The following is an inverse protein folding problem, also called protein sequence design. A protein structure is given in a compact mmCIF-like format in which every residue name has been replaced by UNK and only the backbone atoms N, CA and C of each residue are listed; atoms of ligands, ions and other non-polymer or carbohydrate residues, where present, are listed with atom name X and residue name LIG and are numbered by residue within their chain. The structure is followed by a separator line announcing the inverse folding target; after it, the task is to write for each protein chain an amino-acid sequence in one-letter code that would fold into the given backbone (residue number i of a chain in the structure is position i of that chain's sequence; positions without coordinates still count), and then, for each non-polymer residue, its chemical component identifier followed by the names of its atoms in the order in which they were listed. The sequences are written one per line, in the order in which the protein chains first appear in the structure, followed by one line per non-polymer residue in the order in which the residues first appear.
data_IF_776727939780
#
_entry.id   IF_776727939780
#
_cell.length_a   1.000
_cell.length_b   1.000
_cell.length_c   1.000
_cell.angle_alpha   90.00
_cell.angle_beta   90.00
_cell.angle_gamma   90.00
#
_symmetry.space_group_name_H-M   'P 1'
#
loop_
_entity.id
_entity.type
_entity.pdbx_description
1 polymer ?
#
# COMPACT_ATOMS: atom_id res chain seq x y z
N UNK A 1 42.99 11.20 -40.57
CA UNK A 1 41.96 10.59 -39.90
C UNK A 1 41.69 11.06 -38.51
N UNK A 2 40.67 11.66 -38.76
CA UNK A 2 40.34 11.84 -37.15
C UNK A 2 39.67 10.41 -36.16
N UNK A 3 40.26 9.84 -35.72
CA UNK A 3 39.66 9.10 -35.14
C UNK A 3 38.28 9.51 -34.22
N UNK A 4 37.27 9.36 -34.51
CA UNK A 4 35.77 9.16 -34.07
C UNK A 4 35.81 9.04 -32.49
N UNK A 5 35.84 10.05 -31.90
CA UNK A 5 35.62 9.68 -30.33
C UNK A 5 34.77 9.05 -30.15
N UNK A 6 34.92 7.34 -29.37
CA UNK A 6 33.53 6.80 -28.70
C UNK A 6 32.75 7.69 -27.96
N UNK A 7 31.44 7.47 -28.27
CA UNK A 7 30.28 8.26 -27.66
C UNK A 7 29.92 7.66 -26.04
N UNK A 8 30.68 6.42 -25.90
CA UNK A 8 30.55 5.75 -24.67
C UNK A 8 31.95 4.83 -24.35
N UNK A 9 32.21 4.59 -22.83
CA UNK A 9 33.26 3.49 -22.70
C UNK A 9 32.52 1.80 -23.25
N UNK A 10 33.30 1.44 -23.56
CA UNK A 10 33.55 -0.27 -23.85
C UNK A 10 34.58 -1.09 -23.27
N UNK A 11 33.73 -1.98 -22.68
CA UNK A 11 34.24 -3.53 -22.33
C UNK A 11 35.20 -4.03 -23.28
N UNK A 12 36.39 -4.68 -22.92
CA UNK A 12 36.89 -6.15 -23.37
C UNK A 12 38.00 -6.85 -22.47
N UNK A 13 38.13 -7.77 -22.68
CA UNK A 13 39.25 -8.39 -22.34
C UNK A 13 40.49 -8.50 -22.68
N UNK A 14 41.28 -8.84 -21.63
CA UNK A 14 43.03 -8.72 -22.12
C UNK A 14 43.68 -9.73 -21.80
N UNK A 15 44.65 -9.95 -22.32
CA UNK A 15 45.63 -11.28 -21.82
C UNK A 15 47.03 -10.64 -20.81
N UNK A 16 46.75 -10.80 -19.53
CA UNK A 16 48.45 -10.06 -18.92
C UNK A 16 49.32 -10.89 -18.40
N UNK A 17 50.59 -10.57 -17.85
CA UNK A 17 51.55 -11.46 -17.46
C UNK A 17 51.49 -12.97 -17.84
N UNK A 18 52.38 -13.11 -18.68
CA UNK A 18 52.19 -14.84 -18.35
C UNK A 18 53.12 -15.39 -16.96
N UNK A 19 52.13 -16.35 -16.60
CA UNK A 19 52.76 -17.28 -15.86
C UNK A 19 53.06 -18.78 -16.24
N UNK A 20 54.35 -19.31 -16.00
CA UNK A 20 54.43 -20.62 -16.27
C UNK A 20 53.49 -22.04 -15.32
N UNK A 21 53.10 -22.67 -15.98
CA UNK A 21 51.91 -23.29 -15.79
C UNK A 21 53.19 -25.04 -16.11
N UNK A 22 52.96 -26.34 -15.34
CA UNK A 22 52.78 -27.35 -15.82
C UNK A 22 52.80 -27.56 -17.66
N UNK A 23 51.59 -26.72 -18.10
CA UNK A 23 51.37 -27.12 -18.96
C UNK A 23 51.69 -26.09 -20.04
N UNK A 24 52.55 -25.79 -20.10
CA UNK A 24 53.37 -24.46 -20.79
C UNK A 24 52.86 -23.15 -20.33
N UNK A 25 52.92 -21.60 -20.98
CA UNK A 25 53.12 -20.27 -20.63
C UNK A 25 51.10 -20.25 -20.81
N UNK A 26 50.39 -20.06 -19.67
CA UNK A 26 49.30 -19.62 -19.42
C UNK A 26 49.42 -18.10 -19.10
N UNK A 27 48.00 -17.26 -19.40
CA UNK A 27 48.06 -15.85 -19.32
C UNK A 27 46.70 -15.54 -18.30
N UNK A 28 46.75 -14.79 -17.55
CA UNK A 28 45.60 -13.86 -16.76
C UNK A 28 44.74 -12.91 -17.61
N UNK A 29 43.33 -13.32 -17.81
CA UNK A 29 41.98 -13.10 -18.21
C UNK A 29 41.89 -11.99 -17.35
N UNK A 30 42.08 -10.41 -17.80
CA UNK A 30 41.50 -9.18 -17.42
C UNK A 30 40.35 -8.53 -17.81
N UNK A 31 39.42 -7.97 -17.49
CA UNK A 31 38.53 -7.21 -18.12
C UNK A 31 39.05 -5.83 -17.92
N UNK A 32 38.44 -5.01 -19.21
CA UNK A 32 39.68 -3.59 -19.04
C UNK A 32 38.80 -2.92 -19.70
N UNK A 33 38.78 -1.66 -19.32
CA UNK A 33 38.14 -0.21 -19.99
C UNK A 33 39.24 0.87 -20.13
N UNK A 34 38.87 1.59 -20.83
CA UNK A 34 39.84 2.96 -21.22
C UNK A 34 38.95 4.07 -21.33
N UNK A 35 39.03 5.23 -20.62
CA UNK A 35 38.28 6.23 -20.91
C UNK A 35 38.57 7.55 -20.05
N UNK A 36 38.97 8.43 -20.83
CA UNK A 36 38.91 9.66 -20.52
C UNK A 36 40.53 9.98 -20.29
N UNK A 37 41.25 8.75 -21.00
CA UNK A 37 42.51 9.04 -19.75
C UNK A 37 43.25 7.65 -18.93
N UNK A 38 41.93 7.25 -18.75
CA UNK A 38 42.27 6.33 -16.64
C UNK A 38 41.94 5.10 -17.95
N UNK A 39 42.61 4.42 -17.43
CA UNK A 39 43.32 2.58 -17.62
C UNK A 39 42.30 1.86 -16.25
N UNK A 40 41.22 1.38 -16.36
CA UNK A 40 40.65 0.54 -15.59
C UNK A 40 40.70 -1.16 -15.71
N UNK A 41 41.19 -2.46 -14.88
CA UNK A 41 41.45 -3.67 -14.86
C UNK A 41 40.95 -4.39 -13.61
N UNK A 42 39.90 -5.10 -14.06
CA UNK A 42 40.12 -6.57 -12.75
C UNK A 42 40.28 -7.38 -13.64
N UNK A 43 41.00 -8.31 -12.77
CA UNK A 43 40.85 -9.93 -12.95
C UNK A 43 39.65 -10.50 -12.86
N UNK A 44 39.59 -11.42 -13.54
CA UNK A 44 37.99 -12.37 -13.94
C UNK A 44 38.46 -13.73 -13.22
N UNK A 45 39.99 -13.81 -12.60
CA UNK A 45 40.19 -15.17 -11.97
C UNK A 45 40.10 -16.44 -12.53
N UNK A 46 40.74 -16.08 -14.29
CA UNK A 46 40.31 -17.02 -15.30
C UNK A 46 42.04 -16.97 -15.58
N UNK A 47 42.68 -18.23 -16.58
CA UNK A 47 43.77 -18.48 -17.02
C UNK A 47 43.89 -18.94 -18.79
N UNK A 48 44.33 -18.85 -19.55
CA UNK A 48 44.06 -19.67 -20.70
C UNK A 48 45.80 -19.23 -21.78
N UNK A 49 45.54 -20.57 -22.44
CA UNK A 49 47.38 -20.43 -23.41
C UNK A 49 46.74 -19.49 -24.63
N UNK A 50 47.81 -18.88 -24.83
CA UNK A 50 47.25 -18.22 -25.85
C UNK A 50 46.75 -18.43 -27.09
N UNK A 51 47.31 -19.71 -27.56
CA UNK A 51 46.59 -20.92 -28.92
C UNK A 51 45.10 -20.77 -28.65
N UNK A 52 44.58 -20.71 -27.34
CA UNK A 52 43.23 -21.02 -27.02
C UNK A 52 42.26 -19.77 -26.73
N UNK A 53 42.67 -18.54 -26.70
CA UNK A 53 42.23 -17.33 -27.01
C UNK A 53 42.50 -16.41 -28.23
N UNK A 54 40.81 -15.76 -28.54
CA UNK A 54 40.66 -15.17 -29.74
C UNK A 54 40.63 -13.25 -29.36
N UNK A 55 41.01 -12.87 -29.70
CA UNK A 55 41.08 -11.44 -28.93
C UNK A 55 40.29 -10.57 -30.30
N UNK A 56 40.22 -10.92 -31.44
CA UNK A 56 39.47 -10.69 -32.19
C UNK A 56 38.41 -10.73 -32.29
N UNK A 57 37.47 -11.77 -31.55
CA UNK A 57 36.39 -12.48 -31.77
C UNK A 57 35.64 -11.29 -30.56
N UNK A 58 34.05 -10.71 -31.88
CA UNK A 58 32.96 -9.95 -31.44
C UNK A 58 33.65 -8.57 -31.01
N UNK A 59 34.84 -8.31 -32.24
CA UNK A 59 34.90 -6.86 -32.56
C UNK A 59 36.24 -6.06 -31.29
N UNK A 60 36.76 -7.37 -31.11
CA UNK A 60 38.02 -7.18 -30.14
C UNK A 60 37.83 -6.75 -28.69
N UNK A 61 36.52 -8.17 -28.11
CA UNK A 61 36.43 -8.25 -27.18
C UNK A 61 36.76 -9.33 -26.54
N UNK A 62 37.68 -10.45 -27.05
CA UNK A 62 38.13 -11.33 -26.72
C UNK A 62 37.53 -12.58 -26.23
N UNK A 63 37.35 -13.61 -26.46
CA UNK A 63 36.82 -14.92 -26.12
C UNK A 63 37.68 -15.93 -26.34
N UNK A 64 37.20 -17.25 -25.01
CA UNK A 64 37.94 -18.29 -25.00
C UNK A 64 37.11 -19.42 -26.86
N UNK A 65 38.86 -20.32 -27.58
CA UNK A 65 38.36 -20.86 -28.44
C UNK A 65 37.65 -22.60 -28.06
N UNK A 66 37.14 -22.87 -28.89
CA UNK A 66 37.08 -24.44 -28.66
C UNK A 66 37.79 -25.31 -28.69
N UNK A 67 39.01 -24.71 -28.80
CA UNK A 67 40.54 -25.40 -28.14
C UNK A 67 40.96 -25.91 -26.79
N UNK A 68 40.02 -24.99 -26.03
CA UNK A 68 40.25 -24.59 -24.58
C UNK A 68 39.70 -25.85 -23.52
N UNK A 69 38.91 -26.35 -24.31
CA UNK A 69 37.91 -27.42 -24.21
C UNK A 69 36.70 -27.47 -23.64
N UNK A 70 36.13 -28.45 -23.15
CA UNK A 70 34.68 -28.83 -23.16
C UNK A 70 33.76 -27.30 -22.61
N UNK A 71 34.28 -26.47 -21.74
CA UNK A 71 34.16 -25.48 -20.57
C UNK A 71 34.16 -24.19 -21.20
N UNK A 72 34.69 -24.16 -22.64
CA UNK A 72 34.51 -22.52 -23.02
C UNK A 72 33.09 -22.10 -23.16
N UNK A 73 32.43 -22.43 -23.68
CA UNK A 73 31.11 -21.89 -23.60
C UNK A 73 30.49 -21.45 -22.45
N UNK A 74 30.88 -21.81 -21.12
CA UNK A 74 29.91 -21.59 -20.17
C UNK A 74 31.20 -20.29 -19.70
N UNK A 75 32.17 -20.39 -20.21
CA UNK A 75 32.82 -19.31 -19.92
C UNK A 75 33.13 -18.05 -20.40
N UNK A 76 32.71 -18.32 -21.91
CA UNK A 76 32.21 -17.30 -22.76
C UNK A 76 31.00 -16.11 -22.38
N UNK A 77 30.10 -17.56 -21.58
CA UNK A 77 28.55 -16.69 -21.19
C UNK A 77 28.85 -15.86 -19.87
N UNK A 78 29.96 -16.54 -19.34
CA UNK A 78 30.21 -15.94 -18.23
C UNK A 78 30.95 -14.39 -18.22
N UNK A 79 31.50 -13.93 -19.19
CA UNK A 79 32.39 -12.91 -19.68
C UNK A 79 31.66 -12.48 -20.51
N UNK A 80 30.86 -12.77 -21.18
CA UNK A 80 29.32 -11.98 -21.38
C UNK A 80 28.74 -11.35 -20.30
N UNK A 81 27.98 -12.71 -19.48
CA UNK A 81 27.05 -11.53 -18.31
C UNK A 81 28.16 -10.54 -17.65
N UNK A 82 29.12 -10.95 -16.83
CA UNK A 82 30.07 -10.15 -16.40
C UNK A 82 29.96 -8.79 -16.88
N UNK A 83 30.40 -8.48 -18.04
CA UNK A 83 30.57 -7.56 -18.82
C UNK A 83 29.21 -6.35 -19.29
N UNK A 84 28.28 -7.11 -19.78
CA UNK A 84 27.03 -6.96 -19.61
C UNK A 84 25.81 -6.03 -18.75
N UNK A 85 26.41 -6.67 -17.38
CA UNK A 85 26.21 -5.96 -16.06
C UNK A 85 26.96 -4.71 -15.76
N UNK A 86 28.21 -4.85 -16.20
CA UNK A 86 29.40 -3.31 -15.86
C UNK A 86 28.84 -2.56 -17.24
N UNK A 87 28.58 -2.59 -18.21
CA UNK A 87 28.20 -2.05 -19.52
C UNK A 87 26.57 -0.73 -19.49
N UNK A 88 25.89 -2.43 -18.54
CA UNK A 88 24.56 -1.62 -17.92
C UNK A 88 24.68 -0.92 -17.28
N UNK A 89 25.55 -0.80 -15.36
CA UNK A 89 25.51 -0.10 -14.61
C UNK A 89 26.09 1.42 -15.51
N UNK A 90 27.53 1.54 -16.53
CA UNK A 90 28.01 2.65 -16.70
C UNK A 90 26.89 3.33 -17.62
N UNK A 91 25.77 2.58 -18.49
CA UNK A 91 25.05 3.25 -19.39
C UNK A 91 23.87 3.77 -18.33
N UNK A 92 24.01 3.21 -17.51
CA UNK A 92 22.62 3.91 -16.67
C UNK A 92 22.90 4.91 -15.62
N UNK A 93 24.20 4.96 -15.16
CA UNK A 93 24.81 6.64 -14.62
C UNK A 93 24.87 7.35 -15.91
N UNK A 94 25.41 6.97 -17.04
CA UNK A 94 25.42 8.41 -18.11
C UNK A 94 24.20 8.70 -18.15
N UNK A 95 23.19 7.99 -18.36
CA UNK A 95 21.20 8.56 -18.56
C UNK A 95 20.99 9.18 -17.66
N UNK A 96 20.93 9.27 -16.67
CA UNK A 96 21.34 10.06 -14.98
C UNK A 96 22.30 11.58 -15.14
N UNK A 97 22.97 10.91 -15.29
CA UNK A 97 24.10 12.27 -15.01
C UNK A 97 24.98 12.95 -16.00
N UNK A 98 24.74 12.46 -16.99
CA UNK A 98 24.89 13.14 -18.63
C UNK A 98 26.10 12.53 -19.00
N UNK A 99 27.12 12.28 -18.20
CA UNK A 99 28.86 12.11 -18.63
C UNK A 99 28.87 11.04 -17.20
N UNK A 100 30.26 10.67 -17.59
CA UNK A 100 31.08 9.73 -16.34
C UNK A 100 32.25 9.50 -16.67
N UNK A 101 33.02 9.48 -15.79
CA UNK A 101 34.38 9.64 -15.14
C UNK A 101 34.84 8.12 -15.18
N UNK A 102 36.49 8.11 -15.28
CA UNK A 102 37.27 7.02 -15.41
C UNK A 102 37.00 6.71 -13.79
N UNK A 103 36.97 7.35 -12.60
CA UNK A 103 37.03 6.72 -11.09
C UNK A 103 35.65 6.28 -11.19
N UNK A 104 34.51 5.90 -11.48
CA UNK A 104 33.14 6.23 -10.93
C UNK A 104 33.22 4.62 -12.50
N UNK A 105 33.90 4.71 -13.57
CA UNK A 105 34.12 3.13 -14.08
C UNK A 105 34.83 2.50 -13.08
N UNK A 106 36.41 2.45 -12.78
CA UNK A 106 36.91 1.81 -11.46
C UNK A 106 36.21 1.38 -10.40
N UNK A 107 35.13 2.07 -9.93
CA UNK A 107 34.16 1.72 -8.79
C UNK A 107 33.18 0.55 -9.65
N UNK A 108 32.48 0.64 -10.48
CA UNK A 108 31.74 -0.08 -11.37
C UNK A 108 32.66 -1.58 -11.84
N UNK A 109 33.74 -1.32 -12.38
CA UNK A 109 34.77 -2.86 -12.56
C UNK A 109 35.30 -3.39 -11.41
N UNK A 110 35.27 -2.75 -9.91
CA UNK A 110 35.81 -3.29 -9.07
C UNK A 110 34.79 -3.94 -8.42
N UNK A 111 33.30 -3.66 -8.37
CA UNK A 111 32.10 -3.65 -7.64
C UNK A 111 32.25 -2.87 -6.44
N UNK A 112 33.17 -2.11 -6.27
CA UNK A 112 33.11 -0.86 -4.68
C UNK A 112 32.05 0.06 -5.42
N UNK A 113 31.02 -0.24 -5.87
CA UNK A 113 29.46 1.20 -6.75
C UNK A 113 29.25 1.04 -5.78
N UNK A 114 29.08 0.95 -4.11
CA UNK A 114 28.29 1.48 -3.45
C UNK A 114 27.88 2.72 -3.71
N UNK A 115 28.93 3.46 -3.67
CA UNK A 115 29.30 5.03 -3.23
C UNK A 115 28.33 5.73 -4.50
N UNK A 116 28.63 5.19 -5.56
CA UNK A 116 28.26 5.53 -6.93
C UNK A 116 26.66 4.75 -7.40
N UNK A 117 26.09 4.65 -6.08
CA UNK A 117 24.36 4.61 -6.75
C UNK A 117 23.72 5.72 -6.79
N UNK A 118 22.84 5.74 -7.66
CA UNK A 118 21.79 7.15 -7.82
C UNK A 118 21.23 7.43 -6.39
N UNK A 119 21.11 6.70 -5.46
CA UNK A 119 20.13 6.61 -4.41
C UNK A 119 20.89 7.19 -3.33
N UNK A 120 22.28 7.34 -3.46
CA UNK A 120 23.36 7.25 -2.35
C UNK A 120 23.43 9.06 -1.69
N UNK A 121 22.10 8.76 -0.23
CA UNK A 121 21.99 9.78 0.35
C UNK A 121 20.49 10.16 0.32
N UNK A 122 19.75 9.45 -0.51
CA UNK A 122 18.49 9.76 -0.69
C UNK A 122 18.13 9.03 0.84
N UNK A 123 17.53 9.67 2.09
CA UNK A 123 16.62 9.29 2.71
C UNK A 123 14.97 8.49 2.39
N UNK A 124 15.47 6.97 2.91
CA UNK A 124 14.23 6.70 2.31
C UNK A 124 12.90 6.99 2.92
N UNK A 125 12.41 7.82 4.34
CA UNK A 125 11.93 8.30 5.03
C UNK A 125 10.74 9.36 4.15
N UNK A 126 11.83 10.07 4.02
CA UNK A 126 11.37 11.24 3.25
C UNK A 126 11.05 11.29 1.53
N UNK A 127 11.53 10.27 0.94
CA UNK A 127 11.18 10.40 -0.45
C UNK A 127 9.29 9.75 -0.36
N UNK A 128 9.86 8.31 0.57
CA UNK A 128 8.74 8.09 1.19
C UNK A 128 7.42 8.72 1.40
N UNK A 129 7.59 9.95 1.67
CA UNK A 129 6.41 10.64 2.26
C UNK A 129 6.29 11.93 1.49
N UNK A 130 7.36 12.21 0.65
CA UNK A 130 7.11 13.07 -0.56
C UNK A 130 6.44 12.26 -1.87
N UNK A 131 6.28 10.90 -2.16
CA UNK A 131 5.78 10.26 -3.01
C UNK A 131 4.42 10.20 -2.37
N UNK A 132 3.72 10.09 -1.01
CA UNK A 132 2.02 9.93 -0.95
C UNK A 132 1.95 11.62 -0.94
N UNK A 133 2.51 13.07 -0.91
CA UNK A 133 2.59 13.84 -1.00
C UNK A 133 2.21 14.75 -2.41
N UNK A 134 3.15 13.58 -3.59
CA UNK A 134 2.80 14.17 -5.40
C UNK A 134 1.87 13.26 -5.55
N UNK A 135 1.48 11.91 -4.62
CA UNK A 135 0.22 11.30 -5.66
C UNK A 135 -1.47 11.90 -4.84
N UNK A 136 -1.20 12.56 -3.74
CA UNK A 136 -2.38 13.65 -3.39
C UNK A 136 -2.61 15.01 -4.30
N UNK A 137 -1.33 15.44 -4.73
CA UNK A 137 -1.17 16.99 -5.34
C UNK A 137 -1.58 16.50 -6.46
N UNK A 138 -1.07 15.46 -7.33
CA UNK A 138 -1.72 15.11 -8.61
C UNK A 138 -2.99 14.07 -8.58
N UNK A 139 -3.47 14.21 -7.41
CA UNK A 139 -5.26 13.47 -7.64
C UNK A 139 -5.05 12.06 -7.37
N UNK A 140 -4.26 11.48 -7.77
CA UNK A 140 -4.24 10.00 -7.55
C UNK A 140 -4.70 9.39 -6.16
N UNK A 141 -4.18 9.79 -5.06
CA UNK A 141 -4.81 9.31 -3.82
C UNK A 141 -5.52 10.76 -3.37
N UNK A 142 -6.91 10.01 -2.56
CA UNK A 142 -7.36 11.53 -1.56
C UNK A 142 -6.08 11.58 -0.32
N UNK A 143 -7.28 12.67 0.43
CA UNK A 143 -6.39 13.16 1.47
C UNK A 143 -6.42 12.21 2.58
N UNK A 144 -6.90 10.97 2.94
CA UNK A 144 -6.69 10.50 4.40
C UNK A 144 -5.88 8.89 3.56
N UNK A 145 -5.81 8.86 2.29
CA UNK A 145 -5.01 8.02 2.04
C UNK A 145 -3.42 8.25 1.93
N UNK A 146 -2.98 10.00 1.45
CA UNK A 146 -1.92 10.54 2.13
C UNK A 146 -1.21 10.49 3.71
N UNK A 147 -2.46 10.54 4.64
CA UNK A 147 -2.05 10.38 5.93
C UNK A 147 -1.99 9.76 6.23
N UNK A 148 -2.57 8.76 6.07
CA UNK A 148 -1.79 6.85 6.50
C UNK A 148 -0.58 6.56 5.94
N UNK A 149 -0.30 6.98 4.88
CA UNK A 149 0.82 6.56 4.07
C UNK A 149 1.85 7.24 5.11
N UNK A 150 1.65 8.48 5.09
CA UNK A 150 2.85 9.70 6.40
C UNK A 150 2.78 8.37 7.19
N UNK A 151 1.83 8.65 7.99
CA UNK A 151 1.57 7.70 9.28
C UNK A 151 2.50 6.42 9.52
N UNK A 152 2.30 5.42 8.16
CA UNK A 152 3.04 4.12 8.09
C UNK A 152 4.51 4.44 7.81
N UNK A 153 4.73 5.54 7.29
CA UNK A 153 6.36 6.19 7.14
C UNK A 153 6.75 6.27 8.33
N UNK A 154 6.11 7.23 9.04
CA UNK A 154 6.26 7.39 10.83
C UNK A 154 6.80 6.29 11.76
N UNK A 155 5.57 5.16 11.68
CA UNK A 155 6.12 4.09 12.42
C UNK A 155 7.24 3.23 12.17
N UNK A 156 7.62 3.13 10.61
CA UNK A 156 8.84 2.75 10.03
C UNK A 156 10.07 3.33 11.13
N UNK A 157 9.82 4.94 10.42
CA UNK A 157 11.05 5.60 11.26
C UNK A 157 11.24 5.37 12.93
N UNK A 158 9.95 5.28 13.52
CA UNK A 158 10.09 5.11 14.87
C UNK A 158 10.91 3.60 15.47
N UNK A 159 10.74 2.67 14.39
CA UNK A 159 11.23 1.37 14.56
C UNK A 159 12.61 1.60 13.71
N UNK A 160 12.90 2.34 12.94
CA UNK A 160 14.43 2.18 12.80
C UNK A 160 14.95 2.87 14.11
N UNK A 161 14.49 4.08 14.98
CA UNK A 161 15.34 4.94 16.10
C UNK A 161 15.75 4.04 17.01
N UNK A 162 14.36 3.44 17.28
CA UNK A 162 14.42 2.78 18.38
C UNK A 162 14.97 1.20 18.95
N UNK A 163 15.39 0.74 17.27
CA UNK A 163 15.87 -0.56 17.02
C UNK A 163 17.38 -0.60 16.50
N UNK A 164 17.39 0.74 16.51
CA UNK A 164 18.96 1.52 15.68
C UNK A 164 19.20 0.22 14.74
N UNK A 165 18.27 0.17 13.56
CA UNK A 165 18.20 -0.45 12.20
C UNK A 165 18.42 0.31 11.35
N UNK A 166 18.67 1.49 11.31
CA UNK A 166 19.32 2.60 10.26
C UNK A 166 20.55 2.17 10.24
N UNK A 167 21.62 2.66 8.71
CA UNK A 167 22.69 2.48 8.39
C UNK A 167 23.62 3.47 8.59
N UNK A 168 22.95 5.10 9.06
CA UNK A 168 23.37 6.33 9.20
C UNK A 168 22.76 7.04 9.96
N UNK A 169 23.54 8.45 10.26
CA UNK A 169 23.11 9.04 11.30
C UNK A 169 23.46 8.50 12.98
N UNK A 170 23.50 9.60 13.80
CA UNK A 170 24.35 9.53 15.43
C UNK A 170 23.71 8.32 16.15
N UNK A 171 22.08 7.72 15.97
CA UNK A 171 21.79 6.46 15.89
C UNK A 171 21.41 5.73 15.30
N UNK A 172 21.98 5.52 14.21
CA UNK A 172 21.56 4.33 13.37
C UNK A 172 19.88 4.85 13.03
N UNK A 173 19.56 5.85 12.77
CA UNK A 173 18.19 6.16 12.62
C UNK A 173 17.37 6.42 11.37
N UNK A 174 18.71 6.49 10.18
CA UNK A 174 18.69 7.21 9.08
C UNK A 174 18.79 5.68 8.22
N UNK A 175 18.13 5.53 6.60
CA UNK A 175 17.87 4.37 5.95
C UNK A 175 17.96 5.15 4.75
N UNK A 176 19.28 4.97 3.81
CA UNK A 176 19.32 5.29 2.45
C UNK A 176 18.21 4.19 1.29
N UNK A 177 17.88 5.00 0.51
CA UNK A 177 16.87 4.44 -0.57
C UNK A 177 17.35 2.87 -1.09
N UNK A 178 18.41 2.60 -1.30
CA UNK A 178 18.99 1.46 -1.73
C UNK A 178 19.45 0.45 -1.02
N UNK A 179 19.18 0.89 0.48
CA UNK A 179 19.76 0.09 1.68
C UNK A 179 18.37 -0.40 2.48
N UNK A 180 17.55 -0.32 1.62
CA UNK A 180 16.40 -1.67 2.40
C UNK A 180 16.29 -2.59 1.54
N UNK A 181 16.09 -3.56 2.77
CA UNK A 181 16.09 -5.14 2.33
C UNK A 181 15.02 -5.94 2.62
N UNK A 182 14.35 -7.23 2.28
CA UNK A 182 13.74 -7.82 2.49
C UNK A 182 13.83 -8.14 4.12
N UNK A 183 14.78 -8.29 4.66
CA UNK A 183 14.81 -8.74 6.07
C UNK A 183 14.77 -7.83 6.96
N UNK A 184 15.24 -6.38 6.74
CA UNK A 184 14.77 -5.41 7.25
C UNK A 184 13.11 -5.06 7.31
N UNK A 185 12.48 -5.35 6.64
CA UNK A 185 11.14 -5.10 6.45
C UNK A 185 10.61 -6.25 7.21
N UNK A 186 11.22 -7.58 7.29
CA UNK A 186 10.49 -8.95 8.12
C UNK A 186 10.79 -8.51 9.50
N UNK A 187 11.84 -7.80 10.06
CA UNK A 187 11.83 -7.32 11.11
C UNK A 187 11.32 -6.56 11.99
N UNK A 188 11.00 -5.10 10.95
CA UNK A 188 10.37 -4.49 11.32
C UNK A 188 8.50 -4.93 11.59
N UNK A 189 8.13 -6.24 10.52
CA UNK A 189 6.88 -6.61 11.14
C UNK A 189 6.86 -7.43 11.96
N UNK A 190 7.32 -8.14 12.45
CA UNK A 190 7.68 -8.79 13.91
C UNK A 190 7.49 -7.89 14.77
N UNK A 191 8.54 -6.85 14.42
CA UNK A 191 8.49 -5.71 15.68
C UNK A 191 7.21 -5.39 16.16
N UNK A 192 6.15 -4.84 14.55
CA UNK A 192 4.93 -4.35 14.82
C UNK A 192 3.91 -5.57 15.52
N UNK A 193 4.09 -6.86 15.21
CA UNK A 193 3.44 -7.52 16.15
C UNK A 193 3.59 -7.99 17.56
N UNK A 194 4.85 -7.92 17.97
CA UNK A 194 5.16 -8.04 19.17
C UNK A 194 4.79 -6.46 20.07
N UNK A 195 4.46 -5.73 19.36
CA UNK A 195 3.68 -4.24 19.99
C UNK A 195 2.48 -4.36 19.66
N UNK A 196 1.90 -5.89 19.69
CA UNK A 196 -0.07 -5.93 19.41
C UNK A 196 -0.61 -5.30 18.49
N UNK A 197 0.08 -5.14 17.26
CA UNK A 197 -0.61 -4.50 16.22
C UNK A 197 -1.40 -5.71 15.10
N UNK A 198 -2.38 -5.53 15.41
CA UNK A 198 -3.45 -6.52 14.64
C UNK A 198 -2.73 -6.69 12.77
N UNK A 199 -2.66 -7.76 12.48
CA UNK A 199 -2.15 -8.96 11.61
C UNK A 199 -2.74 -7.79 9.91
N UNK A 200 -3.81 -7.21 9.76
CA UNK A 200 -4.40 -6.26 8.85
C UNK A 200 -3.97 -5.01 8.99
N UNK A 201 -3.76 -4.46 10.14
CA UNK A 201 -2.71 -3.13 10.35
C UNK A 201 -1.37 -3.11 9.68
N UNK A 202 -0.37 -4.31 9.94
CA UNK A 202 0.68 -4.79 9.87
C UNK A 202 0.76 -4.84 8.13
N UNK A 203 -0.08 -5.77 7.52
CA UNK A 203 0.05 -5.66 6.41
C UNK A 203 0.07 -4.35 5.69
N UNK A 204 -1.37 -3.50 6.17
CA UNK A 204 -0.92 -2.26 5.36
C UNK A 204 0.01 -1.68 5.76
N UNK A 205 1.22 -1.39 6.13
CA UNK A 205 1.94 -0.81 6.54
C UNK A 205 3.34 -1.28 5.65
N UNK A 206 3.38 -2.58 5.76
CA UNK A 206 4.09 -3.42 4.48
C UNK A 206 4.13 -3.31 3.43
N UNK A 207 2.75 -3.30 3.17
CA UNK A 207 2.13 -3.20 1.80
C UNK A 207 2.12 -1.84 0.88
N UNK A 208 2.14 -0.68 1.88
CA UNK A 208 2.73 0.42 1.86
C UNK A 208 3.99 0.94 1.57
N UNK A 209 5.34 0.29 2.27
CA UNK A 209 6.16 0.06 1.99
C UNK A 209 7.01 -0.66 0.82
N UNK A 210 5.85 -1.80 0.15
CA UNK A 210 6.46 -2.51 -0.40
C UNK A 210 6.07 -1.02 -2.07
N UNK A 211 4.81 -0.69 -1.85
CA UNK A 211 4.63 0.53 -2.74
C UNK A 211 5.48 1.65 -3.00
N UNK A 212 6.08 1.85 -2.16
CA UNK A 212 7.50 2.76 -2.29
C UNK A 212 8.36 2.22 -3.22
N UNK A 213 9.07 0.94 -2.33
CA UNK A 213 10.01 0.58 -2.99
C UNK A 213 9.75 0.09 -4.77
N UNK A 214 8.48 -0.41 -4.75
CA UNK A 214 8.48 -0.66 -6.14
C UNK A 214 8.11 0.81 -7.15
N UNK A 215 7.80 1.58 -6.61
CA UNK A 215 8.19 3.39 -7.27
C UNK A 215 9.76 3.53 -7.47
N UNK A 216 10.43 3.05 -6.19
CA UNK A 216 12.15 3.56 -6.32
C UNK A 216 12.75 2.52 -7.40
N UNK A 217 12.23 1.39 -7.38
CA UNK A 217 12.65 0.25 -8.26
C UNK A 217 12.13 0.87 -10.15
N UNK A 218 11.42 1.68 -10.04
CA UNK A 218 11.35 1.89 -11.59
C UNK A 218 12.27 3.48 -11.85
N UNK A 219 12.71 3.52 -10.78
CA UNK A 219 14.11 4.45 -10.82
C UNK A 219 15.34 4.33 -10.79
N UNK A 220 15.57 2.83 -10.73
CA UNK A 220 16.79 1.89 -9.97
C UNK A 220 17.23 2.28 -9.04
N UNK A 221 16.44 2.57 -8.09
CA UNK A 221 17.05 3.23 -6.72
C UNK A 221 17.09 1.69 -5.87
N UNK A 222 15.75 0.92 -6.36
CA UNK A 222 15.91 -0.27 -5.32
C UNK A 222 15.81 -1.89 -6.32
N UNK A 223 16.52 -2.42 -6.10
CA UNK A 223 16.06 -3.52 -7.19
C UNK A 223 14.88 -3.85 -6.71
N UNK A 224 14.28 -4.50 -8.11
CA UNK A 224 13.29 -5.02 -8.35
C UNK A 224 12.79 -6.43 -7.44
N UNK A 225 13.70 -7.31 -7.28
CA UNK A 225 13.80 -8.64 -6.16
C UNK A 225 13.61 -8.54 -4.87
N UNK A 226 14.17 -6.84 -4.18
CA UNK A 226 14.02 -6.33 -3.14
C UNK A 226 12.37 -6.20 -3.36
N UNK A 227 11.46 -5.74 -3.96
CA UNK A 227 10.40 -4.96 -3.75
C UNK A 227 9.40 -6.53 -3.77
N UNK A 228 9.96 -7.16 -4.63
CA UNK A 228 9.05 -8.77 -4.74
C UNK A 228 8.96 -9.39 -2.91
N UNK A 229 10.11 -9.94 -3.05
CA UNK A 229 10.12 -10.12 -1.65
C UNK A 229 9.54 -9.16 -0.47
N UNK A 230 9.26 -8.24 -0.33
CA UNK A 230 8.79 -7.13 0.36
C UNK A 230 7.90 -7.61 0.33
N UNK A 231 6.83 -7.73 -0.86
CA UNK A 231 5.19 -7.83 -1.46
C UNK A 231 5.13 -9.36 -0.74
N UNK A 232 5.96 -10.30 -0.54
CA UNK A 232 6.17 -11.55 0.02
C UNK A 232 5.90 -11.76 1.21
N UNK A 233 5.83 -10.26 1.87
CA UNK A 233 5.93 -10.65 3.19
C UNK A 233 4.57 -10.49 3.70
N UNK A 234 3.23 -10.53 3.29
CA UNK A 234 2.16 -9.96 3.87
C UNK A 234 1.90 -11.91 4.33
N UNK A 235 1.32 -11.01 5.26
CA UNK A 235 0.48 -12.69 6.13
C UNK A 235 -0.72 -12.75 5.85
N UNK A 236 -0.83 -14.05 5.59
CA UNK A 236 -2.32 -14.96 5.61
C UNK A 236 -3.15 -14.53 6.85
N UNK A 237 -4.09 -14.24 6.78
CA UNK A 237 -4.82 -14.14 8.17
C UNK A 237 -5.60 -15.39 8.17
N UNK A 238 -5.27 -16.31 8.91
CA UNK A 238 -5.14 -17.84 8.73
C UNK A 238 -5.55 -17.98 10.25
N UNK A 239 -5.06 -17.27 11.49
CA UNK A 239 -5.35 -17.32 12.79
C UNK A 239 -6.23 -16.54 13.12
N UNK A 240 -7.07 -16.12 12.59
CA UNK A 240 -8.63 -15.89 12.78
C UNK A 240 -9.28 -16.73 13.41
N UNK A 241 -9.61 -17.72 14.69
CA UNK A 241 -10.53 -18.33 15.29
C UNK A 241 -11.84 -18.43 14.40
N UNK A 242 -12.44 -19.43 13.91
CA UNK A 242 -13.25 -19.24 12.90
C UNK A 242 -14.71 -18.70 13.98
N UNK A 243 -14.92 -18.81 15.26
CA UNK A 243 -15.30 -18.60 16.09
C UNK A 243 -15.53 -16.77 16.25
N UNK A 244 -14.39 -16.16 16.19
CA UNK A 244 -14.50 -14.69 16.63
C UNK A 244 -15.43 -13.98 15.33
N UNK A 245 -16.51 -13.48 15.66
CA UNK A 245 -17.41 -12.48 15.17
C UNK A 245 -16.72 -11.35 14.80
N UNK A 246 -16.30 -11.20 13.25
CA UNK A 246 -15.27 -9.79 12.46
C UNK A 246 -16.43 -8.49 12.67
N UNK A 247 -17.59 -8.24 12.69
CA UNK A 247 -18.26 -7.94 12.41
C UNK A 247 -19.72 -7.53 13.70
N UNK A 248 -18.93 -6.76 14.54
CA UNK A 248 -19.84 -5.61 15.68
C UNK A 248 -21.42 -5.08 15.40
N UNK A 249 -22.61 -5.80 15.78
CA UNK A 249 -23.73 -5.28 15.40
C UNK A 249 -24.23 -5.31 16.36
N UNK A 250 -25.84 -4.92 16.91
CA UNK A 250 -26.95 -4.86 17.45
C UNK A 250 -27.85 -6.00 16.70
N UNK A 251 -28.29 -6.78 17.67
CA UNK A 251 -29.26 -7.42 17.28
C UNK A 251 -30.24 -6.97 17.05
N UNK A 252 -31.68 -7.71 16.90
CA UNK A 252 -32.96 -6.70 16.36
C UNK A 252 -33.71 -6.68 17.73
N UNK A 253 -33.06 -7.22 18.40
CA UNK A 253 -34.16 -6.87 19.80
C UNK A 253 -33.28 -5.85 21.07
N UNK A 254 -31.60 -5.92 20.62
CA UNK A 254 -30.71 -4.98 20.97
C UNK A 254 -31.17 -3.52 20.19
N UNK A 255 -31.34 -3.95 18.82
CA UNK A 255 -31.70 -2.09 18.29
C UNK A 255 -33.27 -2.11 18.61
N UNK A 256 -34.24 -2.50 19.05
CA UNK A 256 -35.72 -2.05 19.66
C UNK A 256 -35.19 -1.48 21.17
N UNK A 257 -34.43 -1.93 21.51
CA UNK A 257 -33.73 -1.51 23.33
C UNK A 257 -33.51 -0.27 23.27
N UNK A 258 -31.79 -0.36 22.28
CA UNK A 258 -31.49 1.10 21.92
C UNK A 258 -32.19 2.21 21.37
N UNK A 259 -33.49 1.77 20.64
CA UNK A 259 -34.11 2.72 19.90
C UNK A 259 -34.75 3.34 21.08
N UNK A 260 -35.47 2.94 21.90
CA UNK A 260 -36.03 2.94 23.22
C UNK A 260 -35.63 4.13 24.05
N UNK A 261 -34.79 4.25 24.39
CA UNK A 261 -33.67 5.28 25.78
C UNK A 261 -33.91 6.34 24.86
N UNK A 262 -34.20 7.20 23.85
CA UNK A 262 -34.00 7.98 23.35
C UNK A 262 -34.33 9.12 24.12
N UNK A 263 -35.73 9.37 24.68
CA UNK A 263 -36.44 10.38 25.93
C UNK A 263 -35.82 9.83 27.23
N UNK A 264 -35.14 8.80 27.32
CA UNK A 264 -34.56 8.65 28.66
C UNK A 264 -33.28 9.24 28.93
N UNK A 265 -32.23 9.66 27.55
CA UNK A 265 -31.13 10.38 27.48
C UNK A 265 -31.29 11.74 27.99
N UNK A 266 -30.31 11.94 29.09
CA UNK A 266 -30.37 13.05 30.30
C UNK A 266 -30.26 14.77 29.23
N UNK A 267 -28.84 14.61 28.02
CA UNK A 267 -28.61 15.72 27.31
C UNK A 267 -29.34 16.39 25.80
N UNK A 268 -29.96 16.69 25.19
CA UNK A 268 -30.19 17.29 23.66
C UNK A 268 -29.37 16.87 22.62
N UNK A 269 -28.30 16.73 23.05
CA UNK A 269 -26.51 16.72 22.15
C UNK A 269 -26.36 14.90 21.91
N UNK A 270 -26.95 14.15 23.56
CA UNK A 270 -27.03 12.85 23.58
C UNK A 270 -28.51 12.29 22.70
N UNK A 271 -29.73 12.97 22.46
CA UNK A 271 -30.27 12.61 22.15
C UNK A 271 -29.47 12.96 20.28
N UNK A 272 -29.63 13.81 19.90
CA UNK A 272 -29.26 13.94 18.50
C UNK A 272 -28.25 13.35 17.91
N UNK A 273 -27.07 13.05 18.89
CA UNK A 273 -26.40 11.81 18.31
C UNK A 273 -26.94 10.31 18.57
N UNK A 274 -27.93 10.03 19.16
CA UNK A 274 -29.15 9.01 19.08
C UNK A 274 -29.54 9.12 17.96
N UNK A 275 -30.26 10.06 17.66
CA UNK A 275 -31.07 10.60 16.10
C UNK A 275 -30.28 10.42 14.84
N UNK A 276 -28.93 10.72 15.21
CA UNK A 276 -27.81 10.35 14.06
C UNK A 276 -27.61 8.76 13.89
N UNK A 277 -27.47 8.27 14.84
CA UNK A 277 -27.27 6.89 14.50
C UNK A 277 -28.69 5.52 14.01
N UNK A 278 -29.49 5.84 14.77
CA UNK A 278 -31.00 5.72 14.12
C UNK A 278 -31.41 5.85 12.80
N UNK A 279 -31.01 6.90 12.27
CA UNK A 279 -30.81 7.43 10.95
C UNK A 279 -30.00 7.05 10.40
N UNK A 280 -28.85 6.60 10.10
CA UNK A 280 -27.87 6.27 9.54
C UNK A 280 -28.59 4.63 9.39
N UNK A 281 -29.01 3.87 10.40
CA UNK A 281 -29.46 2.60 10.20
C UNK A 281 -30.87 2.73 9.33
N UNK A 282 -31.94 3.38 9.22
CA UNK A 282 -33.07 3.64 8.51
C UNK A 282 -32.70 4.42 6.93
N UNK A 283 -31.57 4.88 7.07
CA UNK A 283 -30.88 5.16 5.73
C UNK A 283 -30.00 4.04 5.01
N UNK A 284 -30.57 3.25 5.23
CA UNK A 284 -29.85 1.56 4.73
C UNK A 284 -28.41 1.79 4.74
N UNK A 285 -27.90 1.84 6.29
CA UNK A 285 -25.99 2.34 6.92
C UNK A 285 -25.45 3.39 6.13
N UNK A 286 -26.27 4.43 5.79
CA UNK A 286 -25.71 5.44 5.43
C UNK A 286 -24.19 5.85 6.75
N UNK A 287 -23.05 6.14 6.13
CA UNK A 287 -22.15 6.36 6.57
C UNK A 287 -21.41 7.86 6.91
N UNK A 288 -21.24 7.80 8.13
CA UNK A 288 -21.24 9.34 9.09
C UNK A 288 -20.18 10.47 8.12
N UNK A 289 -19.60 9.78 7.15
CA UNK A 289 -19.29 11.29 6.15
C UNK A 289 -20.17 11.28 5.31
N UNK A 290 -20.76 10.57 4.82
CA UNK A 290 -21.77 10.84 3.99
C UNK A 290 -23.40 12.07 4.38
N UNK A 291 -23.49 11.34 5.91
CA UNK A 291 -24.48 12.11 7.02
C UNK A 291 -23.69 13.29 6.86
N UNK A 292 -22.17 13.53 7.42
CA UNK A 292 -22.01 14.94 7.27
C UNK A 292 -22.30 16.03 6.52
N UNK A 293 -22.16 15.58 5.46
CA UNK A 293 -22.43 15.84 4.28
C UNK A 293 -23.26 16.04 3.37
N UNK A 294 -24.59 15.75 4.44
CA UNK A 294 -25.80 15.34 3.71
C UNK A 294 -26.59 16.58 3.90
N UNK A 295 -27.28 17.29 2.90
CA UNK A 295 -27.78 18.72 2.34
C UNK A 295 -29.43 18.01 2.23
N UNK A 296 -29.89 19.39 2.60
CA UNK A 296 -31.62 19.07 2.09
C UNK A 296 -31.97 19.03 0.82
N UNK A 297 -31.56 19.87 0.37
CA UNK A 297 -31.39 19.43 -1.40
C UNK A 297 -31.02 18.27 -2.15
N UNK A 298 -30.86 17.13 -0.84
CA UNK A 298 -29.89 15.80 -1.78
C UNK A 298 -31.41 15.01 -1.37
N UNK A 299 -32.43 15.63 -0.66
CA UNK A 299 -33.43 14.46 -0.13
C UNK A 299 -34.96 14.98 -0.66
N UNK A 300 -35.41 14.15 -1.60
CA UNK A 300 -36.75 13.91 -2.55
C UNK A 300 -37.68 13.59 -1.00
N UNK A 301 -38.48 14.03 -0.41
CA UNK A 301 -39.49 13.57 0.46
C UNK A 301 -40.69 13.56 -0.25
N UNK A 302 -41.18 13.84 -1.82
CA UNK A 302 -42.38 13.51 -2.46
C UNK A 302 -41.94 12.00 -3.26
N UNK A 303 -41.00 11.36 -3.42
CA UNK A 303 -40.55 9.67 -3.81
C UNK A 303 -39.73 9.38 -2.52
N UNK A 304 -40.18 10.14 -1.55
CA UNK A 304 -39.25 9.65 -0.24
C UNK A 304 -37.41 8.51 -0.73
N UNK A 305 -36.49 9.45 -0.95
CA UNK A 305 -35.47 9.00 -1.78
C UNK A 305 -34.27 9.62 -1.06
N UNK A 306 -33.44 9.48 -0.47
CA UNK A 306 -31.89 9.95 -0.78
C UNK A 306 -30.94 9.66 -1.86
N UNK A 307 -30.70 11.05 -2.59
CA UNK A 307 -30.01 11.07 -4.13
C UNK A 307 -28.68 11.22 -3.30
N UNK A 308 -27.13 10.83 -3.11
CA UNK A 308 -26.04 10.89 -2.81
C UNK A 308 -24.91 10.51 -3.65
N UNK A 309 -23.91 11.31 -3.53
CA UNK A 309 -22.78 11.15 -4.20
C UNK A 309 -22.05 10.73 -2.79
N UNK A 310 -21.69 9.61 -2.92
CA UNK A 310 -20.63 8.81 -1.38
C UNK A 310 -19.26 9.82 -1.73
N UNK A 311 -18.93 10.43 -0.43
CA UNK A 311 -17.42 10.93 -0.26
C UNK A 311 -16.78 9.84 -0.30
N UNK A 312 -16.76 8.64 0.15
CA UNK A 312 -15.58 7.82 -0.09
C UNK A 312 -15.45 7.17 -1.45
N UNK A 313 -16.43 6.63 -2.18
CA UNK A 313 -16.64 6.17 -3.32
C UNK A 313 -16.93 6.32 -4.45
N UNK A 314 -17.28 8.41 -4.31
CA UNK A 314 -17.55 8.98 -5.45
C UNK A 314 -18.93 8.38 -6.29
N UNK A 315 -19.45 6.96 -5.80
CA UNK A 315 -20.55 6.34 -7.07
C UNK A 315 -22.13 7.04 -5.90
N UNK A 316 -22.79 7.20 -7.17
CA UNK A 316 -24.47 7.66 -6.91
C UNK A 316 -25.12 6.74 -6.40
N UNK A 317 -25.72 7.41 -4.77
CA UNK A 317 -26.62 6.24 -4.66
C UNK A 317 -27.93 6.87 -4.43
N UNK A 318 -28.93 6.37 -4.23
CA UNK A 318 -30.52 6.54 -3.97
C UNK A 318 -30.95 5.74 -3.32
N UNK A 319 -31.41 5.99 -1.85
CA UNK A 319 -31.41 5.52 -0.66
C UNK A 319 -33.00 5.63 -0.42
N UNK A 320 -33.90 4.86 -0.58
CA UNK A 320 -35.13 5.07 -0.07
C UNK A 320 -35.38 5.11 1.35
N UNK A 321 -35.92 5.94 1.85
CA UNK A 321 -36.41 6.37 3.08
C UNK A 321 -37.65 6.17 3.57
N UNK A 322 -38.29 5.95 4.91
CA UNK A 322 -39.32 5.40 5.35
C UNK A 322 -39.48 6.40 6.87
N UNK A 323 -41.14 5.90 7.16
CA UNK A 323 -41.71 6.94 8.04
C UNK A 323 -40.43 7.10 9.16
N UNK A 324 -39.77 6.30 9.83
CA UNK A 324 -39.27 6.44 10.70
C UNK A 324 -37.98 7.73 10.56
N UNK A 325 -37.20 7.38 9.19
CA UNK A 325 -36.67 7.95 9.03
C UNK A 325 -36.98 9.78 8.82
N UNK A 326 -37.94 9.70 8.08
CA UNK A 326 -38.98 10.79 7.94
C UNK A 326 -39.00 11.46 9.10
N UNK A 327 -39.94 10.97 10.27
CA UNK A 327 -39.55 11.20 11.45
C UNK A 327 -38.47 12.30 11.84
N UNK A 328 -37.40 11.23 12.19
CA UNK A 328 -36.30 11.84 12.38
C UNK A 328 -35.70 13.60 11.52
N UNK A 329 -35.94 13.25 10.16
CA UNK A 329 -35.39 14.18 9.20
C UNK A 329 -36.31 15.46 10.14
N UNK A 330 -37.60 15.32 10.37
CA UNK A 330 -38.66 16.51 10.96
C UNK A 330 -38.05 17.11 12.37
N UNK A 331 -37.44 16.24 12.93
CA UNK A 331 -37.33 17.05 14.11
C UNK A 331 -35.70 17.67 13.90
N UNK A 332 -35.23 17.68 12.83
CA UNK A 332 -34.01 18.56 12.36
C UNK A 332 -34.68 19.59 11.93
N UNK A 333 -35.98 19.71 10.81
CA UNK A 333 -36.76 20.52 10.25
C UNK A 333 -36.49 22.04 10.51
N UNK A 334 -35.82 23.12 9.72
CA UNK A 334 -35.51 24.49 10.07
C UNK A 334 -34.60 24.83 10.92
N UNK A 335 -33.92 23.44 11.61
CA UNK A 335 -32.61 24.05 12.47
C UNK A 335 -31.19 24.63 11.46
N UNK A 336 -31.24 23.70 10.88
CA UNK A 336 -29.81 24.59 9.79
C UNK A 336 -30.51 24.71 8.39
N UNK A 337 -29.65 25.50 7.68
CA UNK A 337 -30.18 26.11 6.24
C UNK A 337 -29.99 24.97 5.25
N UNK A 338 -28.13 24.37 5.38
CA UNK A 338 -27.92 24.03 4.07
C UNK A 338 -27.66 22.42 4.88
N UNK A 339 -27.01 21.46 6.02
CA UNK A 339 -27.12 21.01 6.32
C UNK A 339 -27.62 20.18 7.47
N UNK A 340 -28.10 19.20 7.01
CA UNK A 340 -29.75 18.54 7.71
C UNK A 340 -29.18 18.56 8.80
N UNK A 341 -27.78 18.03 9.72
CA UNK A 341 -27.27 17.76 10.87
C UNK A 341 -26.36 18.76 11.69
N UNK A 342 -26.55 19.77 10.77
CA UNK A 342 -25.48 20.99 11.41
C UNK A 342 -24.01 20.39 11.69
N UNK A 343 -23.87 19.61 11.14
CA UNK A 343 -22.51 19.04 11.24
C UNK A 343 -20.90 19.75 10.78
N UNK A 344 -21.51 20.52 9.52
CA UNK A 344 -20.59 21.80 8.42
C UNK A 344 -21.14 22.75 9.22
N UNK A 345 -20.90 23.75 8.86
CA UNK A 345 -21.40 25.39 9.07
C UNK A 345 -21.62 25.65 6.92
N UNK A 346 -23.40 26.51 7.15
CA UNK A 346 -23.85 26.58 5.93
C UNK A 346 -22.71 26.95 4.70
N UNK A 347 -21.82 27.49 5.14
CA UNK A 347 -20.85 27.60 4.10
C UNK A 347 -19.52 26.95 3.79
N UNK A 348 -19.56 25.87 4.05
CA UNK A 348 -18.25 24.97 4.03
C UNK A 348 -18.24 24.85 2.94
N UNK A 349 -17.04 24.53 2.39
CA UNK A 349 -16.49 24.17 1.19
C UNK A 349 -16.47 22.67 0.99
N UNK A 350 -17.13 21.51 0.20
CA UNK A 350 -17.39 20.50 0.01
C UNK A 350 -16.01 19.80 -0.81
N UNK A 351 -15.18 20.73 -0.90
CA UNK A 351 -13.93 20.65 -2.08
C UNK A 351 -12.71 20.42 -1.19
N UNK A 352 -12.61 21.46 -0.26
CA UNK A 352 -11.67 21.37 1.01
C UNK A 352 -11.09 19.94 1.94
N UNK A 353 -10.89 18.76 0.89
CA UNK A 353 -11.04 17.40 1.73
C UNK A 353 -9.74 17.71 3.06
N UNK A 354 -9.36 18.35 3.01
CA UNK A 354 -8.39 18.74 4.46
C UNK A 354 -9.30 19.03 5.81
N UNK A 355 -10.10 19.86 5.71
CA UNK A 355 -11.12 20.77 6.46
C UNK A 355 -12.03 19.61 6.67
N UNK A 356 -12.84 18.80 5.89
CA UNK A 356 -13.44 17.77 6.15
C UNK A 356 -13.24 16.67 6.51
N UNK A 357 -11.91 16.46 6.11
CA UNK A 357 -11.44 15.28 6.78
C UNK A 357 -10.99 15.37 8.69
N UNK A 358 -10.71 16.93 8.86
CA UNK A 358 -10.56 17.33 10.04
C UNK A 358 -11.89 17.37 11.22
N UNK A 359 -13.00 17.52 10.71
CA UNK A 359 -14.21 17.83 10.94
C UNK A 359 -14.89 16.26 10.96
N UNK A 360 -14.69 15.61 9.77
CA UNK A 360 -15.36 14.39 10.23
C UNK A 360 -14.48 13.43 10.78
N UNK A 361 -12.93 13.78 11.62
CA UNK A 361 -12.44 13.10 12.95
C UNK A 361 -12.58 13.46 13.89
N UNK A 362 -13.26 14.17 14.54
CA UNK A 362 -13.60 15.32 15.57
C UNK A 362 -14.78 14.47 15.76
N UNK A 363 -15.74 14.57 14.63
CA UNK A 363 -17.11 14.09 14.73
C UNK A 363 -17.39 12.94 15.70
N UNK A 364 -16.84 12.19 14.52
CA UNK A 364 -16.70 10.64 14.47
C UNK A 364 -16.53 10.22 16.25
N UNK A 365 -15.53 11.01 16.46
CA UNK A 365 -14.25 11.03 17.87
C UNK A 365 -15.58 11.04 19.06
N UNK A 366 -16.58 12.90 18.97
CA UNK A 366 -17.66 12.84 19.55
C UNK A 366 -18.97 11.98 19.84
N UNK A 367 -19.07 11.83 18.59
CA UNK A 367 -20.31 10.64 18.42
C UNK A 367 -20.25 9.49 19.29
N UNK A 368 -19.27 8.88 19.14
CA UNK A 368 -18.87 7.62 19.58
C UNK A 368 -18.29 8.04 20.83
N UNK A 369 -17.99 8.28 21.79
CA UNK A 369 -17.84 8.51 23.02
C UNK A 369 -19.37 8.96 23.47
N UNK A 370 -20.38 9.76 22.84
CA UNK A 370 -21.35 9.73 23.70
C UNK A 370 -22.12 8.45 23.02
N UNK A 371 -22.15 7.53 22.10
CA UNK A 371 -22.77 6.31 21.66
C UNK A 371 -22.60 5.35 23.07
N UNK A 372 -21.31 5.16 23.04
CA UNK A 372 -20.66 4.65 24.32
C UNK A 372 -21.38 4.77 25.74
N UNK A 373 -21.57 5.84 25.78
CA UNK A 373 -22.58 6.11 27.01
C UNK A 373 -24.01 5.84 26.81
N UNK A 374 -24.40 6.28 25.61
CA UNK A 374 -25.96 5.58 25.42
C UNK A 374 -25.64 3.60 25.47
N UNK A 375 -25.21 3.22 25.29
CA UNK A 375 -24.59 1.61 25.31
C UNK A 375 -25.02 1.46 26.90
N UNK A 376 -24.36 2.34 28.16
CA UNK A 376 -25.05 2.22 29.07
C UNK A 376 -26.61 2.50 29.27
N UNK A 377 -27.18 3.08 29.12
CA UNK A 377 -28.38 3.54 29.41
C UNK A 377 -29.86 2.58 28.68
N UNK A 378 -28.87 1.59 27.30
CA UNK A 378 -29.43 0.50 26.71
C UNK A 378 -29.25 -0.90 27.33
N UNK A 379 -28.73 -0.80 29.02
CA UNK A 379 -28.07 -1.76 29.71
C UNK A 379 -27.18 -2.74 28.94
N UNK A 380 -26.22 -2.52 27.54
CA UNK A 380 -25.41 -2.71 26.90
C UNK A 380 -23.78 -3.29 27.62
N UNK A 381 -23.45 -4.50 27.65
CA UNK A 381 -22.38 -4.98 27.77
C UNK A 381 -20.91 -4.35 27.08
N UNK A 382 -21.73 -4.17 25.79
CA UNK A 382 -21.20 -3.82 25.03
C UNK A 382 -20.86 -2.33 24.51
N UNK A 383 -19.64 -1.44 23.71
CA UNK A 383 -19.67 -0.14 23.44
C UNK A 383 -20.16 -0.05 21.92
N UNK A 384 -21.12 0.36 21.78
CA UNK A 384 -21.80 1.16 20.56
C UNK A 384 -20.93 2.03 19.93
N UNK A 385 -20.82 2.05 18.30
CA UNK A 385 -20.08 3.08 17.58
C UNK A 385 -20.69 3.29 16.24
N UNK A 386 -20.62 4.01 15.68
CA UNK A 386 -21.64 4.82 14.49
C UNK A 386 -21.47 3.46 13.92
N UNK A 387 -20.40 3.28 13.23
CA UNK A 387 -20.15 2.29 12.32
C UNK A 387 -21.28 1.05 12.37
N UNK A 388 -21.50 0.73 13.33
CA UNK A 388 -22.42 -0.58 14.43
C UNK A 388 -23.67 -0.75 13.41
N UNK A 389 -24.20 1.05 13.06
CA UNK A 389 -25.62 1.23 12.54
C UNK A 389 -25.64 0.71 10.80
N UNK A 390 -24.61 0.72 10.12
CA UNK A 390 -24.09 0.25 9.11
C UNK A 390 -24.34 -1.27 8.86
N UNK A 391 -23.23 -1.80 9.77
CA UNK A 391 -23.15 -3.75 10.03
C UNK A 391 -25.01 -3.81 10.79
N UNK A 392 -25.26 -3.46 11.70
CA UNK A 392 -26.42 -3.28 12.19
C UNK A 392 -27.88 -3.78 11.23
N UNK A 393 -27.55 -2.64 10.09
CA UNK A 393 -28.72 -3.06 8.96
C UNK A 393 -28.29 -4.03 8.08
N UNK A 394 -27.10 -4.34 7.83
CA UNK A 394 -26.46 -5.55 6.75
C UNK A 394 -27.32 -6.44 6.95
N UNK A 395 -26.81 -6.76 8.40
CA UNK A 395 -26.71 -8.05 9.14
C UNK A 395 -28.15 -8.54 9.07
N UNK A 396 -29.05 -7.67 9.48
CA UNK A 396 -30.71 -7.69 10.09
C UNK A 396 -31.38 -7.90 8.73
N UNK A 397 -30.72 -7.21 7.49
CA UNK A 397 -31.44 -7.46 5.97
C UNK A 397 -31.12 -8.73 5.70
N UNK A 398 -29.86 -9.08 6.00
CA UNK A 398 -29.51 -10.53 5.42
C UNK A 398 -30.88 -11.78 6.18
N UNK A 399 -30.47 -11.40 7.67
CA UNK A 399 -31.33 -12.36 7.91
C UNK A 399 -32.66 -12.73 7.17
N UNK A 400 -33.20 -11.50 7.19
CA UNK A 400 -34.33 -11.20 6.49
C UNK A 400 -34.52 -11.56 5.15
N UNK A 401 -33.71 -12.36 4.69
CA UNK A 401 -33.51 -13.03 3.13
C UNK A 401 -33.26 -11.57 2.35
N UNK A 402 -32.95 -10.59 2.47
CA UNK A 402 -32.54 -9.92 0.87
C UNK A 402 -31.12 -10.05 0.57
N UNK A 403 -31.20 -10.34 -0.83
CA UNK A 403 -30.24 -10.98 -1.47
C UNK A 403 -28.73 -10.01 -1.23
N UNK A 404 -27.84 -10.49 -1.13
CA UNK A 404 -26.38 -9.85 -0.92
C UNK A 404 -26.21 -8.43 -2.10
N UNK A 405 -26.39 -8.98 -2.63
CA UNK A 405 -26.43 -7.64 -4.58
C UNK A 405 -27.39 -6.72 -3.98
N UNK A 406 -29.13 -6.52 -3.44
CA UNK A 406 -29.18 -5.72 -3.26
C UNK A 406 -28.58 -4.85 -2.01
N UNK A 407 -28.40 -5.64 -1.05
CA UNK A 407 -27.95 -4.73 0.46
C UNK A 407 -26.55 -3.91 -0.20
N UNK A 408 -25.53 -4.70 -0.94
CA UNK A 408 -24.41 -4.09 -1.43
C UNK A 408 -24.73 -2.67 -1.98
N UNK A 409 -25.78 -2.75 -2.96
CA UNK A 409 -26.34 -1.49 -3.88
C UNK A 409 -27.07 -0.37 -2.85
N UNK A 410 -27.34 -1.33 -1.65
CA UNK A 410 -28.45 0.17 -0.83
C UNK A 410 -26.98 0.84 -0.11
N UNK A 411 -26.11 -0.10 0.02
CA UNK A 411 -24.84 0.46 0.85
C UNK A 411 -23.76 1.50 0.27
N UNK A 412 -24.57 0.93 -1.10
CA UNK A 412 -23.34 2.24 -2.29
C UNK A 412 -21.92 1.21 -2.15
N UNK A 413 -22.14 0.10 -2.14
CA UNK A 413 -20.47 -0.46 -2.68
C UNK A 413 -20.24 -0.34 -3.90
N UNK A 414 -18.42 -0.72 -4.65
CA UNK A 414 -18.50 -0.87 -5.38
C UNK A 414 -18.58 -2.23 -6.21
N UNK A 415 -18.69 -3.33 -5.54
CA UNK A 415 -18.41 -4.67 -6.13
C UNK A 415 -19.64 -5.29 -4.81
N UNK A 416 -19.94 -6.50 -5.33
CA UNK A 416 -20.97 -7.59 -4.21
C UNK A 416 -19.72 -7.90 -3.58
N UNK A 417 -18.50 -8.55 -3.76
CA UNK A 417 -17.39 -9.12 -3.37
C UNK A 417 -16.85 -8.18 -1.77
N UNK A 418 -16.89 -6.87 -1.64
CA UNK A 418 -16.96 -6.21 -0.24
C UNK A 418 -17.73 -6.34 0.28
N UNK A 419 -19.21 -6.73 0.17
CA UNK A 419 -19.97 -6.81 0.78
C UNK A 419 -20.49 -8.45 1.25
N UNK A 420 -19.88 -9.69 0.44
CA UNK A 420 -19.71 -11.26 0.91
C UNK A 420 -18.22 -11.05 1.44
N UNK A 421 -17.24 -10.20 1.26
CA UNK A 421 -16.44 -10.59 2.18
C UNK A 421 -16.31 -10.32 3.84
N UNK A 422 -17.37 -9.29 3.87
CA UNK A 422 -17.55 -8.80 5.51
C UNK A 422 -18.74 -9.36 5.77
N UNK A 423 -19.97 -9.91 5.34
CA UNK A 423 -20.90 -10.57 5.51
C UNK A 423 -21.52 -11.86 5.33
N UNK A 424 -20.05 -12.56 4.68
CA UNK A 424 -20.84 -14.14 4.26
C UNK A 424 -20.52 -15.25 5.10
N UNK A 425 -20.47 -14.41 6.78
CA UNK A 425 -20.63 -15.41 7.63
C UNK A 425 -21.89 -15.31 8.34
N UNK A 426 -23.13 -14.25 8.11
CA UNK A 426 -24.42 -13.91 8.24
C UNK A 426 -25.57 -14.47 6.96
N UNK A 427 -24.91 -14.77 6.05
CA UNK A 427 -25.58 -15.69 5.45
C UNK A 427 -26.56 -16.85 5.96
N UNK A 428 -27.89 -17.00 5.89
CA UNK A 428 -28.62 -17.66 6.90
C UNK A 428 -28.19 -19.49 6.46
N UNK A 429 -28.20 -20.22 6.86
CA UNK A 429 -27.98 -21.51 6.45
C UNK A 429 -28.68 -22.30 5.62
N UNK A 430 -29.42 -21.36 4.55
CA UNK A 430 -30.15 -21.53 3.51
C UNK A 430 -29.64 -22.62 2.60
N UNK A 431 -28.04 -22.37 2.61
CA UNK A 431 -27.99 -23.83 1.82
C UNK A 431 -28.55 -25.10 1.97
N UNK A 432 -28.84 -25.30 3.35
CA UNK A 432 -29.51 -26.86 3.73
C UNK A 432 -31.13 -26.66 3.11
N UNK A 433 -31.55 -25.19 3.39
CA UNK A 433 -33.32 -25.29 2.97
C UNK A 433 -33.01 -25.25 1.09
N UNK A 434 -32.25 -25.02 0.56
CA UNK A 434 -31.83 -25.09 -1.04
C UNK A 434 -31.40 -26.26 -1.62
N UNK A 435 -30.97 -27.29 -0.86
CA UNK A 435 -30.66 -28.60 -0.88
C UNK A 435 -31.92 -29.01 -0.58
N UNK A 436 -32.68 -28.96 0.54
CA UNK A 436 -34.23 -29.20 0.72
C UNK A 436 -35.05 -29.25 -0.70
N UNK A 437 -34.90 -27.73 -1.03
CA UNK A 437 -35.26 -27.45 -1.93
C UNK A 437 -34.97 -28.28 -3.59
N UNK A 438 -34.12 -28.62 -3.68
CA UNK A 438 -33.45 -29.26 -4.64
C UNK A 438 -33.39 -30.66 -4.47
N UNK A 439 -34.33 -31.32 -3.80
CA UNK A 439 -35.06 -32.51 -4.09
C UNK A 439 -34.75 -33.76 -5.14
N UNK A 440 -33.78 -34.01 -4.99
CA UNK A 440 -33.01 -34.72 -6.41
C UNK A 440 -33.49 -36.34 -5.76
N UNK A 441 -35.36 -36.45 -5.73
CA UNK A 441 -35.62 -37.67 -5.97
C UNK A 441 -34.88 -38.42 -7.85
N UNK A 442 -34.40 -38.98 -7.59
CA UNK A 442 -34.15 -40.17 -8.88
C UNK A 442 -34.65 -41.74 -8.90
#
# INVERSE_FOLDING_TARGET
MARQQRQFPQGKYILRTPRKSQNGQVYAVYLYYYWLGKQVRRSVDLTVALKDWNQDANGGVGEFRPSYGPNYKERNAYLKELMHDIDSKIMDYIKLHGEIDGDTIEAFVSGDDKALRPDNGIDFIEFAKQRFIDRYNSGKIGVSSRENGISYMNQFSKFLKQEKRGSHGVNNELLYLGEITEQLVLDFRNWQLGNDRKVDTVNKVVQAIAGVCAYASQMRYVPIEVTLAIKDLHLSDKSLDADEVRVKYLTEDQLKAFAGIRETLPHIRMKEFHDMFMFSFYACGLRLIDMITLRWVDIDFKKQVIRKIQVKTRNRNVIPIREAAIEILDRWKGRYKVFVFGLLPDNFDLNNDEELRKRRNSVTNTINTSLKRQSKFANFEVEVTFHWARHTWAVLALEKGVEISKISRLLGHTSTAVTEKVYAEFLPDTLGEVVDELDFNF
#
